data_IF_335469370144
#
_entry.id   IF_335469370144
#
_cell.length_a   1.000
_cell.length_b   1.000
_cell.length_c   1.000
_cell.angle_alpha   90.00
_cell.angle_beta   90.00
_cell.angle_gamma   90.00
#
_symmetry.space_group_name_H-M   'P 1'
#
loop_
_entity.id
_entity.type
_entity.pdbx_description
1 polymer ?
#
# COMPACT_ATOMS: atom_id res chain seq x y z
N UNK A 1 19.84 17.69 -17.43
CA UNK A 1 18.86 18.88 -16.57
C UNK A 1 18.63 18.25 -14.76
N UNK A 2 19.27 18.77 -13.88
CA UNK A 2 18.70 18.69 -12.01
C UNK A 2 17.75 17.77 -11.60
N UNK A 3 16.30 18.41 -12.40
CA UNK A 3 14.66 18.28 -12.54
C UNK A 3 14.59 16.94 -12.81
N UNK A 4 15.66 16.77 -14.21
CA UNK A 4 15.55 15.39 -15.09
C UNK A 4 16.25 14.30 -13.84
N UNK A 5 17.21 14.18 -13.49
CA UNK A 5 17.97 13.37 -12.66
C UNK A 5 17.52 13.16 -11.26
N UNK A 6 16.43 14.06 -10.79
CA UNK A 6 15.71 14.34 -9.53
C UNK A 6 14.33 12.96 -9.52
N UNK A 7 13.66 13.50 -11.00
CA UNK A 7 12.71 12.13 -11.30
C UNK A 7 12.87 10.77 -11.58
N UNK A 8 14.35 10.74 -12.15
CA UNK A 8 14.30 9.23 -12.43
C UNK A 8 15.22 8.75 -10.56
N UNK A 9 16.33 9.67 -10.26
CA UNK A 9 16.47 8.75 -8.93
C UNK A 9 15.01 8.83 -7.90
N UNK A 10 14.05 9.70 -7.80
CA UNK A 10 13.07 9.16 -7.62
C UNK A 10 12.40 8.02 -7.86
N UNK A 11 12.47 7.54 -8.81
CA UNK A 11 11.89 5.56 -9.26
C UNK A 11 12.93 4.42 -8.24
N UNK A 12 11.93 4.02 -7.64
CA UNK A 12 12.91 2.49 -7.19
C UNK A 12 13.32 1.74 -8.57
N UNK A 13 14.23 1.35 -8.37
CA UNK A 13 15.03 0.13 -9.56
C UNK A 13 15.16 -1.12 -8.77
N UNK A 14 15.63 -2.02 -8.97
CA UNK A 14 16.34 -3.03 -8.74
C UNK A 14 17.41 -3.64 -7.96
N UNK A 15 18.30 -1.96 -8.29
CA UNK A 15 19.49 -1.81 -7.88
C UNK A 15 19.76 -0.79 -6.70
N UNK A 16 18.39 0.01 -6.81
CA UNK A 16 18.50 0.67 -5.75
C UNK A 16 18.75 0.44 -4.42
N UNK A 17 20.06 1.44 -3.42
CA UNK A 17 20.43 1.15 -2.64
C UNK A 17 20.03 2.17 -1.51
N UNK A 18 18.84 2.74 -1.54
CA UNK A 18 18.30 3.99 -0.61
C UNK A 18 17.29 2.96 0.07
N UNK A 19 17.50 2.89 1.31
CA UNK A 19 16.27 2.73 1.96
C UNK A 19 15.35 3.73 2.06
N UNK A 20 15.53 5.55 2.24
CA UNK A 20 14.37 6.11 2.11
C UNK A 20 14.60 6.86 0.47
N UNK A 21 13.82 6.52 -0.09
CA UNK A 21 13.73 7.44 -1.83
C UNK A 21 14.12 8.17 -1.62
N UNK A 22 15.22 9.26 -2.52
CA UNK A 22 14.72 10.84 -3.04
C UNK A 22 14.19 11.27 -3.64
N UNK A 23 14.11 12.50 -3.74
CA UNK A 23 12.44 13.28 -3.98
C UNK A 23 12.72 14.51 -4.86
N UNK A 24 12.19 14.46 -5.66
CA UNK A 24 12.65 16.17 -6.57
C UNK A 24 13.36 17.27 -5.75
N UNK A 25 12.61 17.74 -4.59
CA UNK A 25 13.28 18.49 -3.26
C UNK A 25 14.73 17.91 -2.66
N UNK A 26 15.05 17.15 -2.93
CA UNK A 26 16.43 16.53 -2.64
C UNK A 26 17.54 17.50 -3.84
N UNK A 27 17.19 17.73 -5.30
CA UNK A 27 17.91 17.99 -6.21
C UNK A 27 17.46 19.50 -6.35
N UNK A 28 16.57 19.94 -6.31
CA UNK A 28 16.40 21.48 -6.40
C UNK A 28 15.94 22.06 -4.74
N UNK A 29 16.39 23.31 -5.53
CA UNK A 29 15.62 24.80 -4.22
C UNK A 29 15.48 25.68 -4.74
N UNK A 30 14.58 26.10 -4.01
CA UNK A 30 13.57 27.56 -4.51
C UNK A 30 14.21 28.59 -3.98
N UNK A 31 14.91 29.19 -4.68
CA UNK A 31 15.53 30.93 -4.40
C UNK A 31 14.62 31.92 -4.80
N UNK A 32 13.87 32.61 -3.85
CA UNK A 32 13.24 34.13 -4.40
C UNK A 32 14.59 35.01 -4.86
N UNK A 33 14.81 35.59 -5.66
CA UNK A 33 15.55 36.69 -6.09
C UNK A 33 14.81 37.68 -5.57
N UNK A 34 15.89 38.62 -5.36
CA UNK A 34 15.55 40.52 -4.89
C UNK A 34 14.62 41.10 -5.19
N UNK A 35 13.94 40.72 -6.81
CA UNK A 35 12.57 41.30 -7.41
C UNK A 35 11.23 40.50 -7.31
N UNK A 36 11.15 39.52 -6.16
CA UNK A 36 10.87 38.48 -5.44
C UNK A 36 9.79 37.40 -6.83
N UNK A 37 10.78 37.24 -7.43
CA UNK A 37 10.63 36.05 -8.68
C UNK A 37 11.29 34.74 -8.41
N UNK A 38 10.78 33.65 -8.27
CA UNK A 38 11.13 32.18 -7.90
C UNK A 38 11.85 31.17 -8.84
N UNK A 39 13.25 31.47 -8.23
CA UNK A 39 14.07 30.11 -9.80
C UNK A 39 13.96 28.81 -8.84
N UNK A 40 14.10 27.86 -9.75
CA UNK A 40 14.20 26.69 -9.19
C UNK A 40 15.90 26.49 -9.51
N UNK A 41 16.64 26.54 -8.83
CA UNK A 41 17.83 26.20 -8.54
C UNK A 41 18.21 24.58 -8.33
N UNK A 42 19.83 23.88 -9.01
CA UNK A 42 20.22 22.71 -8.39
C UNK A 42 20.65 23.10 -7.00
N UNK A 43 20.16 22.17 -5.78
CA UNK A 43 20.09 21.97 -4.65
C UNK A 43 22.18 22.17 -3.96
N UNK A 44 22.57 22.76 -3.28
CA UNK A 44 23.72 22.75 -3.09
C UNK A 44 23.73 21.81 -1.80
N UNK A 45 24.81 20.94 -2.21
CA UNK A 45 24.86 19.30 -1.00
C UNK A 45 24.37 18.36 -1.34
N UNK A 46 23.70 18.31 -2.41
CA UNK A 46 23.18 17.16 -3.27
C UNK A 46 23.87 15.80 -3.03
N UNK A 47 25.38 16.20 -3.06
CA UNK A 47 25.98 14.69 -3.52
C UNK A 47 26.00 14.34 -1.54
N UNK A 48 26.47 15.30 -0.64
CA UNK A 48 26.10 14.71 0.71
C UNK A 48 24.96 13.99 0.94
N UNK A 49 23.76 14.62 0.52
CA UNK A 49 22.30 14.46 0.76
C UNK A 49 22.42 12.97 0.27
N UNK A 50 22.43 12.54 -0.51
CA UNK A 50 22.40 11.51 -1.62
C UNK A 50 23.15 10.27 -0.72
N UNK A 51 24.82 10.54 -0.29
CA UNK A 51 25.18 9.90 0.42
C UNK A 51 24.62 9.66 2.12
N UNK A 52 24.17 10.42 2.51
CA UNK A 52 23.31 9.75 3.91
C UNK A 52 22.43 9.20 3.14
N UNK A 53 21.71 9.09 2.31
CA UNK A 53 20.69 8.36 2.20
C UNK A 53 20.85 6.86 1.64
N UNK A 54 22.06 6.80 1.09
CA UNK A 54 22.72 5.27 1.37
C UNK A 54 23.40 4.65 2.26
N UNK A 55 24.01 5.98 3.25
CA UNK A 55 24.39 5.15 4.55
C UNK A 55 23.44 4.55 5.57
N UNK A 56 22.27 4.88 5.14
CA UNK A 56 20.85 4.60 6.37
C UNK A 56 20.39 3.26 5.82
N UNK A 57 21.15 2.65 5.17
CA UNK A 57 20.77 1.27 5.21
C UNK A 57 21.47 0.58 6.54
N UNK A 58 20.27 -0.21 7.57
CA UNK A 58 21.06 -1.00 8.68
C UNK A 58 21.03 -2.13 7.61
N UNK A 59 22.58 -2.65 8.11
CA UNK A 59 23.05 -3.93 7.62
C UNK A 59 21.41 -5.37 8.41
N UNK A 60 21.51 -5.87 7.17
CA UNK A 60 20.38 -6.91 6.82
C UNK A 60 20.58 -7.85 8.61
N UNK A 61 19.95 -7.38 9.57
CA UNK A 61 19.83 -7.92 10.77
C UNK A 61 19.57 -9.28 10.22
N UNK A 62 20.36 -10.47 10.31
CA UNK A 62 20.12 -11.79 10.36
C UNK A 62 18.68 -12.32 11.10
N UNK A 63 17.54 -12.78 10.12
CA UNK A 63 16.49 -12.67 10.68
C UNK A 63 16.50 -14.30 11.60
N UNK A 64 16.73 -13.33 12.87
CA UNK A 64 16.33 -14.64 14.05
C UNK A 64 15.04 -14.92 14.01
N UNK A 65 14.75 -16.70 14.18
CA UNK A 65 13.72 -17.43 13.48
C UNK A 65 12.83 -16.86 14.08
N UNK A 66 11.67 -16.58 12.99
CA UNK A 66 10.39 -16.53 13.18
C UNK A 66 9.48 -17.22 14.12
N UNK A 67 9.03 -16.99 15.39
CA UNK A 67 8.44 -17.52 16.23
C UNK A 67 6.78 -17.60 15.97
N UNK A 68 6.13 -18.44 16.29
CA UNK A 68 4.85 -18.62 15.92
C UNK A 68 3.67 -17.55 16.27
N UNK A 69 4.85 -16.81 17.26
CA UNK A 69 3.79 -15.47 17.67
C UNK A 69 4.04 -14.13 17.06
N UNK A 70 4.92 -14.20 15.62
CA UNK A 70 5.25 -13.57 15.39
C UNK A 70 4.03 -13.28 13.96
N UNK A 71 3.21 -14.30 13.46
CA UNK A 71 2.32 -14.47 12.29
C UNK A 71 1.13 -13.96 12.56
N UNK A 72 0.67 -12.75 12.08
CA UNK A 72 -0.45 -11.77 11.73
C UNK A 72 -0.91 -12.55 11.01
N UNK A 73 -1.13 -13.13 10.08
CA UNK A 73 -2.47 -13.20 9.12
C UNK A 73 -1.73 -15.08 8.66
N UNK A 74 -2.78 -16.17 8.68
CA UNK A 74 -2.64 -17.25 7.80
C UNK A 74 -3.86 -17.47 6.73
N UNK A 75 -3.63 -17.76 5.60
CA UNK A 75 -4.28 -17.70 4.67
C UNK A 75 -4.54 -19.44 4.30
N UNK A 76 -5.83 -19.96 4.04
CA UNK A 76 -5.51 -21.41 3.57
C UNK A 76 -6.72 -21.54 2.97
N UNK A 77 -6.36 -22.08 1.86
CA UNK A 77 -6.96 -22.97 0.41
C UNK A 77 -8.20 -21.90 0.11
N UNK A 78 -8.14 -20.53 0.03
CA UNK A 78 -8.64 -19.92 0.05
C UNK A 78 -9.06 -19.39 -1.54
N UNK A 79 -10.60 -19.29 -1.86
CA UNK A 79 -11.30 -19.13 -2.88
C UNK A 79 -12.42 -18.18 -2.84
N UNK A 80 -12.58 -17.37 -4.17
CA UNK A 80 -13.07 -16.46 -4.56
C UNK A 80 -13.66 -16.58 -6.16
N UNK A 81 -14.49 -17.13 -6.35
CA UNK A 81 -15.10 -17.53 -7.65
C UNK A 81 -16.50 -16.53 -7.77
N UNK A 82 -16.63 -16.28 -9.12
CA UNK A 82 -17.66 -15.35 -9.15
C UNK A 82 -18.61 -16.06 -10.38
N UNK A 83 -19.61 -15.59 -10.45
CA UNK A 83 -20.50 -17.01 -11.69
C UNK A 83 -20.87 -15.54 -12.38
N UNK A 84 -20.60 -15.55 -13.33
CA UNK A 84 -20.77 -14.43 -14.70
C UNK A 84 -21.81 -14.99 -15.67
N UNK A 85 -22.96 -14.34 -15.49
CA UNK A 85 -24.21 -15.21 -16.77
C UNK A 85 -25.19 -15.64 -15.64
N UNK A 86 -26.08 -15.09 -15.74
CA UNK A 86 -27.99 -15.76 -14.95
C UNK A 86 -28.64 -14.58 -15.16
N UNK A 87 -28.27 -13.37 -14.94
CA UNK A 87 -29.36 -12.63 -14.77
C UNK A 87 -31.07 -12.51 -15.49
N UNK A 88 -31.71 -12.39 -14.60
CA UNK A 88 -33.13 -12.96 -15.72
C UNK A 88 -33.54 -12.50 -16.74
N UNK A 89 -32.87 -11.92 -17.36
CA UNK A 89 -33.05 -11.30 -18.88
C UNK A 89 -31.99 -12.00 -19.74
N UNK A 90 -30.73 -13.27 -19.08
CA UNK A 90 -29.58 -13.77 -19.79
C UNK A 90 -30.06 -15.13 -19.97
N UNK A 91 -31.03 -15.43 -19.58
CA UNK A 91 -31.40 -17.10 -19.59
C UNK A 91 -32.66 -17.00 -21.14
N UNK A 92 -32.98 -15.52 -21.74
CA UNK A 92 -33.60 -16.11 -23.04
C UNK A 92 -32.34 -15.43 -23.98
N UNK A 93 -30.93 -15.69 -23.87
CA UNK A 93 -30.08 -15.61 -24.97
C UNK A 93 -29.06 -16.05 -24.89
N UNK A 94 -29.21 -17.25 -24.02
CA UNK A 94 -28.85 -18.79 -24.47
C UNK A 94 -26.95 -18.22 -23.96
N UNK A 95 -26.21 -17.98 -23.35
CA UNK A 95 -24.80 -18.00 -22.73
C UNK A 95 -25.19 -18.36 -21.20
N UNK A 96 -24.16 -19.94 -21.63
CA UNK A 96 -23.96 -20.56 -20.30
C UNK A 96 -23.21 -19.64 -18.97
N UNK A 97 -23.81 -20.02 -18.05
CA UNK A 97 -22.98 -19.33 -16.67
C UNK A 97 -21.28 -19.43 -17.14
N UNK A 98 -20.83 -18.81 -17.00
CA UNK A 98 -19.22 -19.05 -16.53
C UNK A 98 -18.98 -18.78 -15.48
N UNK A 99 -18.02 -19.26 -14.52
CA UNK A 99 -17.30 -19.07 -13.05
C UNK A 99 -16.15 -18.35 -14.04
N UNK A 100 -15.74 -17.27 -12.85
CA UNK A 100 -14.69 -16.40 -13.58
C UNK A 100 -13.78 -17.00 -11.30
N UNK A 101 -12.68 -17.37 -11.41
CA UNK A 101 -11.98 -17.86 -10.80
C UNK A 101 -10.71 -16.78 -10.38
N UNK A 102 -11.47 -15.80 -9.70
CA UNK A 102 -10.43 -14.76 -8.88
C UNK A 102 -9.54 -15.28 -8.17
N UNK A 103 -10.00 -16.31 -7.30
CA UNK A 103 -8.54 -16.81 -6.31
C UNK A 103 -8.70 -17.87 -6.56
N UNK A 104 -7.92 -19.26 -6.23
CA UNK A 104 -8.18 -20.77 -6.54
C UNK A 104 -7.47 -21.27 -5.87
N UNK A 105 -7.45 -21.38 -4.50
CA UNK A 105 -6.91 -22.28 -3.45
C UNK A 105 -5.57 -21.17 -3.15
N UNK A 106 -5.25 -20.47 -2.86
CA UNK A 106 -4.54 -19.30 -2.16
C UNK A 106 -4.48 -19.65 -1.05
N UNK A 107 -2.69 -19.55 -0.51
CA UNK A 107 -2.38 -19.84 0.76
C UNK A 107 -1.14 -19.00 0.92
N UNK A 108 -1.44 -18.40 2.08
CA UNK A 108 0.20 -17.19 2.35
C UNK A 108 -0.06 -17.25 3.58
N UNK A 109 1.13 -16.58 4.49
CA UNK A 109 1.06 -15.96 6.12
C UNK A 109 1.98 -14.71 5.78
N UNK A 110 1.80 -14.18 6.84
CA UNK A 110 1.93 -12.53 6.89
C UNK A 110 3.09 -12.27 8.61
N UNK A 111 3.93 -12.18 8.47
CA UNK A 111 4.12 -11.54 9.95
C UNK A 111 4.26 -9.94 10.22
N UNK A 112 3.93 -10.06 11.82
CA UNK A 112 3.92 -8.31 12.32
C UNK A 112 4.82 -7.69 11.93
N UNK A 113 5.06 -6.69 12.06
CA UNK A 113 5.32 -5.24 11.71
C UNK A 113 6.53 -5.20 10.17
N UNK A 114 5.97 -6.62 9.16
CA UNK A 114 6.54 -7.07 7.91
C UNK A 114 5.76 -6.57 6.78
N UNK A 115 6.12 -6.29 5.22
CA UNK A 115 5.66 -5.83 4.01
C UNK A 115 5.69 -7.14 2.91
N UNK A 116 4.80 -7.70 3.18
CA UNK A 116 4.47 -8.84 1.83
C UNK A 116 3.70 -8.37 0.73
N UNK A 117 4.42 -8.40 -0.29
CA UNK A 117 4.33 -7.58 -1.83
C UNK A 117 3.53 -8.64 -2.21
N UNK A 118 2.31 -8.62 -3.27
CA UNK A 118 1.56 -8.83 -3.99
C UNK A 118 1.74 -8.61 -4.99
N UNK A 119 2.56 -9.53 -6.10
CA UNK A 119 2.72 -8.98 -7.91
C UNK A 119 2.22 -10.02 -8.34
N UNK A 120 1.86 -9.62 -9.82
CA UNK A 120 1.42 -10.39 -10.88
C UNK A 120 0.95 -9.23 -11.90
N UNK A 121 0.48 -9.93 -13.16
CA UNK A 121 -0.17 -9.50 -14.26
C UNK A 121 -1.39 -8.58 -13.86
N UNK A 122 -2.13 -7.83 -14.51
CA UNK A 122 -2.98 -6.73 -14.27
C UNK A 122 -4.21 -7.82 -14.96
N UNK A 123 -5.61 -8.17 -13.42
CA UNK A 123 -6.30 -8.81 -13.69
C UNK A 123 -6.48 -10.17 -13.40
N UNK A 124 -5.30 -10.61 -12.75
CA UNK A 124 -4.66 -11.91 -12.06
C UNK A 124 -4.94 -12.27 -11.25
N UNK A 125 -5.95 -11.49 -10.18
CA UNK A 125 -6.63 -11.53 -9.06
C UNK A 125 -6.33 -11.05 -7.75
N UNK A 126 -5.21 -10.19 -8.11
CA UNK A 126 -4.51 -9.45 -6.31
C UNK A 126 -5.15 -8.54 -5.63
N UNK A 127 -6.07 -7.72 -6.34
CA UNK A 127 -6.97 -6.80 -5.51
C UNK A 127 -8.42 -8.05 -4.90
N UNK A 128 -8.54 -8.78 -5.91
CA UNK A 128 -9.74 -9.47 -5.07
C UNK A 128 -8.63 -10.36 -4.09
N UNK A 129 -7.75 -10.78 -3.75
CA UNK A 129 -7.31 -11.53 -3.20
C UNK A 129 -7.71 -10.15 -1.73
N UNK A 130 -6.92 -9.43 -1.68
CA UNK A 130 -6.60 -8.13 -0.61
C UNK A 130 -7.83 -7.80 -0.25
N UNK A 131 -8.96 -7.79 -0.93
CA UNK A 131 -10.33 -7.86 -0.60
C UNK A 131 -10.78 -8.62 0.18
N UNK A 132 -10.46 -10.10 0.01
CA UNK A 132 -11.07 -11.42 0.43
C UNK A 132 -10.68 -11.41 2.12
N UNK A 133 -9.27 -10.99 1.85
CA UNK A 133 -8.67 -10.74 3.02
C UNK A 133 -9.04 -10.30 4.44
N UNK A 134 -9.82 -9.11 4.00
CA UNK A 134 -10.78 -7.95 4.35
C UNK A 134 -12.08 -8.39 4.83
N UNK A 135 -12.61 -9.19 4.40
CA UNK A 135 -13.82 -9.79 4.52
C UNK A 135 -14.92 -8.92 3.64
N UNK A 136 -14.19 -7.71 2.80
CA UNK A 136 -14.68 -6.88 1.87
C UNK A 136 -15.78 -7.80 0.43
N UNK A 137 -15.29 -8.80 0.23
CA UNK A 137 -15.55 -9.72 -0.64
C UNK A 137 -15.85 -11.23 -0.27
N UNK A 138 -17.25 -11.80 -0.55
CA UNK A 138 -17.30 -13.41 -0.05
C UNK A 138 -16.56 -13.71 -0.70
N UNK A 139 -15.88 -14.68 0.28
CA UNK A 139 -14.91 -16.02 -0.01
C UNK A 139 -16.08 -17.18 -0.63
N UNK A 140 -15.68 -17.98 -1.32
CA UNK A 140 -16.93 -19.29 -1.56
C UNK A 140 -16.15 -20.38 -0.57
N UNK A 141 -14.94 -20.63 -0.75
CA UNK A 141 -14.40 -21.22 0.48
C UNK A 141 -12.99 -21.15 0.93
N UNK A 142 -12.44 -21.62 2.08
CA UNK A 142 -11.18 -21.51 2.59
C UNK A 142 -10.81 -20.82 4.18
N UNK A 143 -9.97 -20.64 4.58
CA UNK A 143 -9.99 -20.17 5.93
C UNK A 143 -8.58 -18.59 6.03
N UNK A 144 -9.42 -18.15 6.82
CA UNK A 144 -8.37 -16.86 7.01
C UNK A 144 -8.16 -16.63 8.16
N UNK A 145 -7.08 -16.49 9.20
CA UNK A 145 -6.93 -16.49 10.76
C UNK A 145 -6.19 -15.14 10.77
N UNK A 146 -6.52 -14.29 11.91
CA UNK A 146 -5.75 -13.21 12.26
C UNK A 146 -5.57 -13.06 13.67
N UNK A 147 -3.94 -13.50 14.16
CA UNK A 147 -3.65 -13.57 15.21
C UNK A 147 -4.33 -15.06 16.17
N UNK A 148 -4.19 -16.06 15.07
CA UNK A 148 -4.73 -17.51 15.61
C UNK A 148 -5.90 -17.50 15.41
N UNK A 149 -7.20 -16.41 15.41
CA UNK A 149 -8.10 -16.28 15.14
C UNK A 149 -8.98 -16.33 14.07
N UNK A 150 -9.99 -17.16 13.96
CA UNK A 150 -10.64 -17.27 12.64
C UNK A 150 -11.30 -16.29 12.24
N UNK A 151 -11.50 -15.67 11.09
CA UNK A 151 -12.09 -14.05 11.02
C UNK A 151 -13.11 -14.45 10.43
N UNK A 152 -14.67 -14.11 11.19
CA UNK A 152 -16.05 -14.55 10.94
C UNK A 152 -16.24 -13.93 9.41
N UNK A 153 -17.49 -14.75 9.20
CA UNK A 153 -18.32 -14.52 7.71
C UNK A 153 -18.31 -12.78 7.55
N UNK A 154 -18.18 -12.98 6.38
CA UNK A 154 -18.70 -11.32 5.68
C UNK A 154 -20.09 -11.38 6.27
N UNK A 155 -20.13 -9.59 6.99
CA UNK A 155 -21.71 -9.63 7.14
C UNK A 155 -21.99 -9.96 8.85
N UNK A 156 -21.12 -10.58 9.34
CA UNK A 156 -20.79 -10.97 11.02
C UNK A 156 -20.61 -9.04 11.33
N UNK A 157 -21.76 -9.14 12.44
CA UNK A 157 -21.74 -8.08 13.53
C UNK A 157 -19.82 -8.10 13.91
N UNK A 158 -19.13 -9.56 14.09
CA UNK A 158 -18.06 -9.96 14.85
C UNK A 158 -16.67 -9.01 14.03
N UNK A 159 -17.07 -9.19 12.75
CA UNK A 159 -15.92 -8.66 12.17
C UNK A 159 -15.75 -6.67 12.53
N UNK A 160 -16.41 -6.15 13.23
CA UNK A 160 -16.49 -4.79 13.78
C UNK A 160 -14.95 -4.51 14.53
N UNK A 161 -14.56 -5.34 15.48
CA UNK A 161 -13.41 -5.28 15.83
C UNK A 161 -12.05 -5.57 15.36
N UNK A 162 -12.23 -6.42 14.03
CA UNK A 162 -11.37 -6.79 13.33
C UNK A 162 -11.25 -5.61 12.27
N UNK A 163 -12.15 -5.19 11.92
CA UNK A 163 -12.20 -3.86 10.87
C UNK A 163 -11.15 -2.83 11.26
N UNK A 164 -11.72 -2.43 12.72
CA UNK A 164 -10.50 -1.84 13.22
C UNK A 164 -9.29 -1.47 13.11
N UNK A 165 -8.42 -2.89 13.07
CA UNK A 165 -7.29 -3.35 12.91
C UNK A 165 -6.57 -3.69 11.93
N UNK A 166 -7.65 -3.86 10.89
CA UNK A 166 -7.25 -4.36 9.57
C UNK A 166 -7.84 -3.20 8.40
N UNK A 167 -7.02 -2.32 7.72
CA UNK A 167 -7.52 -1.49 6.99
C UNK A 167 -7.26 -1.04 5.56
N UNK A 168 -7.71 -0.30 5.22
CA UNK A 168 -7.17 -0.82 3.34
C UNK A 168 -7.22 0.80 2.71
N UNK A 169 -5.90 0.86 2.24
CA UNK A 169 -5.84 2.26 1.19
C UNK A 169 -5.76 2.07 0.25
N UNK A 170 -6.99 2.14 -0.17
CA UNK A 170 -7.72 1.91 -2.21
C UNK A 170 -6.46 2.80 -3.55
N UNK A 171 -6.57 2.28 -4.65
CA UNK A 171 -5.86 2.49 -5.89
C UNK A 171 -6.46 4.00 -6.04
N UNK A 172 -7.33 4.37 -6.20
CA UNK A 172 -7.79 5.57 -6.30
C UNK A 172 -8.50 6.58 -5.03
N UNK A 173 -7.26 7.83 -4.79
CA UNK A 173 -7.53 8.46 -3.63
C UNK A 173 -8.93 9.51 -3.86
N UNK A 174 -9.30 9.47 -4.94
CA UNK A 174 -10.95 10.94 -4.99
C UNK A 174 -11.92 9.86 -4.64
N UNK A 175 -11.86 8.64 -5.60
CA UNK A 175 -12.80 7.77 -5.18
C UNK A 175 -13.08 7.50 -3.79
N UNK A 176 -12.03 7.12 -3.01
CA UNK A 176 -12.35 6.94 -1.67
C UNK A 176 -12.48 8.23 -0.70
N UNK A 177 -12.51 9.38 -0.84
CA UNK A 177 -13.06 10.60 -0.20
C UNK A 177 -14.57 10.87 -0.54
N UNK A 178 -15.29 10.89 0.29
CA UNK A 178 -16.50 11.74 0.22
C UNK A 178 -16.45 13.18 -0.26
N UNK A 179 -15.85 13.91 -1.35
CA UNK A 179 -15.77 15.05 -1.97
C UNK A 179 -16.79 16.30 -1.03
N UNK A 180 -18.22 15.53 -0.61
CA UNK A 180 -18.79 16.88 0.06
C UNK A 180 -18.48 16.78 1.76
N UNK A 181 -17.50 16.17 2.11
CA UNK A 181 -16.79 16.11 3.55
C UNK A 181 -15.51 16.81 3.25
N UNK A 182 -15.38 17.82 4.96
CA UNK A 182 -14.24 18.40 5.00
C UNK A 182 -13.08 17.22 5.38
N UNK A 183 -11.90 17.75 5.16
CA UNK A 183 -11.11 16.81 5.75
C UNK A 183 -11.03 15.76 7.52
N UNK A 184 -11.48 16.74 8.06
CA UNK A 184 -12.03 16.81 9.62
C UNK A 184 -13.27 15.58 9.82
N UNK A 185 -14.13 15.85 8.93
CA UNK A 185 -15.35 15.01 8.69
C UNK A 185 -14.78 13.87 8.16
N UNK A 186 -14.29 13.43 7.20
CA UNK A 186 -13.83 11.87 6.62
C UNK A 186 -12.66 11.44 7.71
N UNK A 187 -12.18 12.17 8.32
CA UNK A 187 -11.13 11.32 9.43
C UNK A 187 -11.97 11.13 10.74
N UNK A 188 -12.63 11.97 10.85
CA UNK A 188 -13.49 11.95 12.30
C UNK A 188 -13.95 10.63 12.17
N UNK A 189 -15.26 10.53 10.98
CA UNK A 189 -15.64 9.36 10.97
C UNK A 189 -15.60 7.98 11.41
N UNK A 190 -14.80 7.07 10.52
CA UNK A 190 -14.21 5.85 11.30
C UNK A 190 -13.98 5.99 12.87
N UNK A 191 -13.50 7.23 13.55
CA UNK A 191 -13.50 7.26 14.72
C UNK A 191 -14.69 6.93 15.63
N UNK A 192 -15.96 7.65 14.87
CA UNK A 192 -17.06 7.59 15.60
C UNK A 192 -17.76 6.30 15.22
N UNK A 193 -17.36 5.43 14.53
CA UNK A 193 -18.00 4.11 13.75
C UNK A 193 -17.06 3.26 15.17
N UNK A 194 -15.94 3.30 15.65
CA UNK A 194 -15.23 2.49 16.19
C UNK A 194 -15.22 3.15 17.76
N UNK A 195 -15.89 4.06 17.92
CA UNK A 195 -16.04 4.53 19.51
C UNK A 195 -14.52 5.35 20.15
N UNK A 196 -14.20 5.59 18.93
CA UNK A 196 -12.50 6.40 19.62
C UNK A 196 -12.41 7.88 19.74
N UNK A 197 -11.75 8.41 20.86
CA UNK A 197 -11.67 9.79 21.31
C UNK A 197 -13.50 9.53 21.92
N UNK A 198 -12.85 10.38 23.04
CA UNK A 198 -14.38 10.80 24.41
C UNK A 198 -14.91 12.13 23.77
N UNK A 199 -14.97 12.63 22.92
CA UNK A 199 -15.22 14.28 22.85
C UNK A 199 -15.27 14.27 21.25
N UNK A 200 -15.45 15.58 20.68
CA UNK A 200 -15.35 16.34 19.50
C UNK A 200 -14.14 16.96 19.83
N UNK A 201 -13.79 17.68 20.66
CA UNK A 201 -12.66 18.10 21.03
C UNK A 201 -11.19 17.16 20.88
N UNK A 202 -11.43 16.29 21.26
CA UNK A 202 -10.49 15.26 21.32
C UNK A 202 -10.38 14.70 19.98
N UNK A 203 -11.09 14.28 19.09
CA UNK A 203 -11.31 13.61 17.72
C UNK A 203 -10.32 14.60 17.05
N UNK A 204 -10.52 16.25 17.21
CA UNK A 204 -9.80 16.83 16.37
C UNK A 204 -8.48 17.46 16.45
N UNK A 205 -8.44 17.09 17.89
CA UNK A 205 -6.80 17.24 18.39
C UNK A 205 -6.52 15.75 17.47
N UNK A 206 -6.89 14.70 17.50
CA UNK A 206 -5.99 13.31 16.77
C UNK A 206 -6.09 13.45 15.86
N UNK A 207 -7.42 14.08 14.98
CA UNK A 207 -7.08 14.43 13.53
C UNK A 207 -5.99 15.20 13.03
N UNK A 208 -6.02 16.41 14.26
CA UNK A 208 -4.74 17.27 14.19
C UNK A 208 -3.39 17.16 13.47
N UNK A 209 -2.98 15.98 14.65
CA UNK A 209 -1.93 15.13 15.25
C UNK A 209 -1.55 14.11 13.43
N UNK A 210 -2.35 13.24 13.54
CA UNK A 210 -2.49 12.61 12.18
C UNK A 210 -2.34 13.02 11.14
N UNK A 211 -2.76 14.55 10.80
CA UNK A 211 -2.24 15.45 9.37
C UNK A 211 -0.97 15.65 9.27
N UNK A 212 -0.43 15.68 10.92
CA UNK A 212 1.24 16.34 10.65
C UNK A 212 2.22 15.05 10.68
N UNK A 213 1.50 14.20 10.94
CA UNK A 213 2.38 12.70 10.93
C UNK A 213 2.17 12.45 9.33
N UNK A 214 1.58 12.39 8.77
CA UNK A 214 1.55 12.05 7.25
C UNK A 214 2.37 13.37 6.51
N UNK A 215 2.81 14.59 6.98
CA UNK A 215 3.34 15.46 6.30
C UNK A 215 2.55 16.56 5.97
N UNK A 216 1.27 17.01 6.31
CA UNK A 216 0.19 17.92 6.04
C UNK A 216 -0.24 19.15 7.30
N UNK A 217 -0.62 20.33 7.00
CA UNK A 217 -0.73 20.68 7.61
C UNK A 217 -2.20 20.66 8.77
N UNK A 218 -2.14 20.82 9.61
CA UNK A 218 -3.72 20.68 10.98
C UNK A 218 -4.02 22.05 10.39
N UNK A 219 -3.58 23.15 9.72
CA UNK A 219 -4.74 23.94 9.09
C UNK A 219 -5.83 23.90 7.74
N UNK A 220 -5.34 22.49 7.27
CA UNK A 220 -6.23 21.61 6.16
C UNK A 220 -7.48 21.40 7.04
N UNK A 221 -7.71 20.97 8.09
CA UNK A 221 -8.72 19.97 8.44
C UNK A 221 -10.12 20.75 7.89
N UNK A 222 -10.47 21.92 7.57
CA UNK A 222 -11.77 22.82 7.09
C UNK A 222 -11.79 22.23 5.62
N UNK A 223 -10.58 21.95 5.01
CA UNK A 223 -10.99 21.90 3.32
C UNK A 223 -11.89 20.70 2.43
N UNK A 224 -12.20 20.61 1.95
CA UNK A 224 -12.79 19.68 1.35
C UNK A 224 -11.40 18.96 0.13
N UNK A 225 -11.91 17.60 -0.06
CA UNK A 225 -10.37 16.89 -1.14
C UNK A 225 -9.78 17.53 -2.23
N UNK A 226 -11.27 18.08 -3.14
CA UNK A 226 -10.89 18.97 -4.38
C UNK A 226 -9.68 19.84 -4.51
N UNK A 227 -9.43 20.66 -2.94
CA UNK A 227 -8.29 21.45 -2.65
C UNK A 227 -7.08 20.96 -2.77
N UNK A 228 -6.84 19.37 -2.49
CA UNK A 228 -5.43 19.08 -2.64
C UNK A 228 -4.78 18.40 -3.55
N UNK A 229 -3.78 18.41 -3.91
CA UNK A 229 -2.92 17.61 -5.11
C UNK A 229 -3.20 16.11 -4.70
N UNK A 230 -2.68 15.40 -6.02
CA UNK A 230 -3.26 13.79 -5.58
C UNK A 230 -2.56 12.94 -4.94
N UNK A 231 -1.10 13.86 -4.64
CA UNK A 231 0.07 12.82 -3.37
C UNK A 231 -0.82 13.29 -1.87
N UNK A 232 -1.09 14.37 -1.88
CA UNK A 232 -2.18 15.09 -0.82
C UNK A 232 -3.36 14.22 -0.39
N UNK A 233 -3.99 14.15 -1.73
CA UNK A 233 -4.94 13.44 -0.79
C UNK A 233 -4.80 11.82 -0.71
N UNK A 234 -3.80 11.08 -1.17
CA UNK A 234 -3.26 9.63 -0.33
C UNK A 234 -2.79 10.07 0.44
N UNK A 235 -1.87 10.91 0.77
CA UNK A 235 -1.76 10.87 2.06
C UNK A 235 -3.04 11.17 3.34
N UNK A 236 -3.95 11.62 2.99
CA UNK A 236 -5.00 12.23 3.69
C UNK A 236 -5.51 10.80 3.52
N UNK A 237 -5.93 9.24 2.52
CA UNK A 237 -6.34 8.21 2.90
C UNK A 237 -5.58 7.33 3.44
N UNK A 238 -4.06 7.87 3.73
CA UNK A 238 -3.52 6.77 5.07
C UNK A 238 -3.33 7.48 6.34
N UNK A 239 -3.73 8.50 6.29
CA UNK A 239 -3.92 8.79 7.28
C UNK A 239 -5.74 8.80 7.80
N UNK A 240 -6.57 8.51 7.10
CA UNK A 240 -8.01 8.08 7.38
C UNK A 240 -7.81 6.35 7.70
N UNK A 241 -6.88 5.46 7.40
CA UNK A 241 -6.55 4.30 7.75
C UNK A 241 -5.89 4.14 9.38
N UNK A 242 -5.31 5.28 9.30
CA UNK A 242 -4.46 5.23 10.37
C UNK A 242 -5.39 5.63 11.67
N UNK A 243 -6.52 6.34 11.61
CA UNK A 243 -7.47 7.04 12.25
C UNK A 243 -8.03 6.54 13.03
N UNK A 244 -7.91 4.85 13.03
CA UNK A 244 -8.55 3.48 13.78
C UNK A 244 -7.22 2.84 14.70
N UNK A 245 -5.91 3.37 14.62
CA UNK A 245 -5.25 2.48 14.99
C UNK A 245 -4.94 0.91 14.94
N UNK A 246 -4.71 1.03 13.57
CA UNK A 246 -4.76 -0.54 13.07
C UNK A 246 -3.43 -1.25 12.88
N UNK A 247 -3.35 -2.56 13.41
CA UNK A 247 -1.95 -2.78 13.45
C UNK A 247 -1.40 -3.57 11.63
N UNK A 248 -2.26 -3.54 10.54
CA UNK A 248 -2.43 -3.98 9.37
C UNK A 248 -3.14 -3.69 8.20
N UNK A 249 -2.33 -3.11 7.41
CA UNK A 249 -2.92 -2.05 6.31
C UNK A 249 -2.89 -2.97 4.67
N UNK A 250 -3.89 -3.43 3.94
CA UNK A 250 -3.79 -3.44 2.54
C UNK A 250 -3.47 -2.10 1.59
N UNK A 251 -2.16 -2.26 0.98
CA UNK A 251 -2.23 -1.04 0.04
C UNK A 251 -2.48 -1.44 -1.38
N UNK A 252 -3.76 -1.17 -1.79
CA UNK A 252 -3.88 -1.88 -3.33
C UNK A 252 -4.50 -0.89 -4.61
N UNK A 253 -2.21 -1.25 -4.75
CA UNK A 253 -2.40 -0.19 -5.71
C UNK A 253 -2.09 1.46 -5.25
N UNK A 254 -1.47 1.52 -4.64
CA UNK A 254 -1.94 3.04 -3.50
C UNK A 254 -0.84 3.93 -4.39
N UNK A 255 -0.09 3.45 -5.28
CA UNK A 255 0.86 4.42 -6.18
C UNK A 255 1.07 4.24 -7.06
N UNK A 256 0.18 3.96 -7.77
CA UNK A 256 0.24 3.57 -9.29
C UNK A 256 -0.19 4.96 -10.31
N UNK A 257 -1.26 5.54 -9.91
CA UNK A 257 -1.61 6.21 -10.90
C UNK A 257 -0.88 7.64 -9.94
N UNK A 258 0.37 8.25 -9.45
CA UNK A 258 1.04 9.13 -9.22
C UNK A 258 2.55 9.52 -10.09
N UNK A 259 2.90 10.63 -9.63
CA UNK A 259 3.95 10.83 -10.24
C UNK A 259 5.26 10.17 -9.66
N UNK A 260 6.36 9.80 -10.27
CA UNK A 260 7.36 9.17 -9.60
C UNK A 260 8.17 10.45 -8.26
N UNK A 261 7.88 11.36 -8.14
CA UNK A 261 8.39 12.18 -7.10
C UNK A 261 7.44 11.81 -5.59
N UNK A 262 5.91 12.05 -5.89
CA UNK A 262 5.17 12.42 -5.34
C UNK A 262 4.97 10.43 -4.71
N UNK A 263 5.11 9.70 -5.90
CA UNK A 263 5.28 7.97 -5.33
C UNK A 263 6.61 7.58 -4.24
N UNK A 264 7.58 8.26 -4.36
CA UNK A 264 8.45 8.00 -3.36
C UNK A 264 8.23 8.60 -2.15
N UNK A 265 7.88 9.94 -2.11
CA UNK A 265 7.25 10.52 -0.82
C UNK A 265 6.36 9.72 -0.22
N UNK A 266 5.06 8.88 -0.83
CA UNK A 266 3.89 7.75 -0.57
C UNK A 266 4.59 6.78 0.08
N UNK A 267 5.60 6.65 -0.41
CA UNK A 267 6.43 5.12 -0.05
C UNK A 267 7.44 5.18 1.30
N UNK A 268 8.01 6.26 1.43
CA UNK A 268 8.99 7.04 2.32
C UNK A 268 7.95 6.83 3.53
N UNK A 269 6.64 7.60 3.57
CA UNK A 269 5.84 7.88 3.99
C UNK A 269 5.49 6.24 4.93
N UNK A 270 4.51 5.32 4.32
CA UNK A 270 4.36 4.20 4.78
C UNK A 270 5.61 3.38 5.91
N UNK A 271 6.88 3.37 5.01
CA UNK A 271 8.22 3.47 5.71
C UNK A 271 8.35 3.77 7.02
N UNK A 272 8.45 4.45 6.90
CA UNK A 272 8.60 5.45 8.34
C UNK A 272 7.14 4.92 9.13
N UNK A 273 6.02 5.27 8.67
CA UNK A 273 4.83 4.67 9.21
C UNK A 273 4.86 3.22 10.39
N UNK A 274 5.73 2.52 9.20
CA UNK A 274 5.92 0.76 9.79
C UNK A 274 6.85 0.67 10.39
N UNK A 275 7.91 1.59 10.34
CA UNK A 275 8.76 1.78 11.74
C UNK A 275 8.34 1.99 13.02
N UNK A 276 7.90 3.45 12.79
CA UNK A 276 7.27 4.18 14.14
C UNK A 276 5.67 3.44 14.79
N UNK A 277 4.95 2.55 14.29
CA UNK A 277 3.74 2.10 14.33
C UNK A 277 4.01 0.77 14.58
N UNK A 278 5.14 -0.20 13.93
CA UNK A 278 4.98 -1.66 13.68
C UNK A 278 3.79 -1.99 12.96
N UNK A 279 3.21 -0.98 11.74
CA UNK A 279 2.58 -1.72 10.60
C UNK A 279 2.94 -2.84 10.11
N UNK A 280 1.74 -3.54 9.70
CA UNK A 280 2.26 -4.88 9.14
C UNK A 280 0.72 -4.29 7.89
N UNK A 281 1.87 -4.58 6.16
CA UNK A 281 1.52 -4.26 5.08
C UNK A 281 1.08 -5.61 4.34
N UNK A 282 0.38 -5.65 3.25
CA UNK A 282 -0.31 -6.30 2.32
C UNK A 282 -0.12 -5.18 1.20
N UNK A 283 1.30 -5.09 0.24
CA UNK A 283 1.86 -4.52 -0.74
C UNK A 283 0.98 -5.23 -2.31
N UNK A 284 0.21 -4.64 -2.41
CA UNK A 284 -0.47 -4.84 -3.88
C UNK A 284 0.23 -3.86 -4.98
N UNK A 285 0.80 -4.45 -5.87
CA UNK A 285 1.36 -3.68 -7.00
C UNK A 285 1.60 -4.39 -8.21
N UNK A 286 1.65 -3.62 -9.53
CA UNK A 286 2.18 -4.32 -10.74
C UNK A 286 3.88 -4.09 -11.18
N UNK A 287 4.12 -3.00 -10.37
CA UNK A 287 5.48 -2.43 -10.29
C UNK A 287 6.06 -3.13 -9.17
N UNK A 288 7.23 -4.14 -10.11
CA UNK A 288 7.85 -4.76 -9.36
C UNK A 288 9.45 -4.03 -8.72
N UNK A 289 9.28 -3.03 -8.95
CA UNK A 289 10.29 -2.13 -8.38
C UNK A 289 10.06 -1.54 -7.37
N UNK A 290 8.77 -1.45 -7.30
CA UNK A 290 8.33 -0.29 -6.39
C UNK A 290 8.20 -1.88 -5.25
N UNK A 291 7.31 -3.40 -5.02
CA UNK A 291 7.24 -4.67 -4.24
C UNK A 291 8.34 -4.47 -3.70
N UNK A 292 9.85 -4.36 -4.29
CA UNK A 292 11.00 -4.73 -4.16
C UNK A 292 11.99 -3.93 -3.23
N UNK A 293 10.66 -2.76 -3.53
CA UNK A 293 11.91 -1.40 -2.25
C UNK A 293 11.14 -1.77 -0.89
N UNK A 294 9.69 -2.06 -1.08
CA UNK A 294 9.02 -1.73 -0.36
C UNK A 294 9.09 -3.24 0.31
N UNK A 295 8.91 -4.35 0.31
CA UNK A 295 8.62 -5.82 0.87
C UNK A 295 9.48 -6.49 1.47
N UNK A 296 9.73 -6.98 2.23
CA UNK A 296 10.49 -8.17 2.98
C UNK A 296 10.15 -9.54 2.60
N UNK A 297 8.86 -9.71 2.38
CA UNK A 297 8.69 -11.05 1.29
C UNK A 297 7.61 -10.81 0.37
N UNK A 298 7.62 -11.76 -0.14
CA UNK A 298 7.14 -11.46 -1.86
C UNK A 298 6.15 -13.02 -2.50
N UNK A 299 4.49 -12.79 -2.70
CA UNK A 299 3.51 -13.49 -3.34
C UNK A 299 3.67 -13.17 -4.80
N UNK A 300 4.12 -13.80 -5.65
CA UNK A 300 3.89 -14.28 -7.58
C UNK A 300 2.43 -14.70 -7.62
N UNK A 301 1.44 -13.88 -8.31
CA UNK A 301 0.17 -14.50 -8.08
C UNK A 301 0.01 -14.43 -10.16
N UNK A 302 -0.24 -15.25 -9.96
CA UNK A 302 -0.73 -15.94 -11.84
C UNK A 302 -2.03 -16.81 -11.86
N UNK A 303 -3.12 -16.14 -12.32
CA UNK A 303 -4.46 -16.76 -12.68
C UNK A 303 -4.94 -17.14 -10.90
N UNK A 304 -4.80 -16.46 -10.46
CA UNK A 304 -6.09 -16.89 -9.21
C UNK A 304 -4.99 -17.58 -8.48
N UNK A 305 -3.82 -17.90 -8.54
CA UNK A 305 -3.17 -18.97 -7.45
C UNK A 305 -1.59 -18.28 -7.55
N UNK A 306 -0.82 -18.49 -6.37
CA UNK A 306 0.14 -18.08 -5.93
C UNK A 306 1.30 -19.21 -6.66
N UNK A 307 2.09 -18.58 -7.23
CA UNK A 307 3.28 -19.11 -8.01
C UNK A 307 4.57 -19.21 -7.53
N UNK A 308 4.78 -18.32 -6.70
CA UNK A 308 6.08 -18.15 -5.74
C UNK A 308 5.80 -17.28 -4.71
N UNK A 309 6.41 -17.41 -3.72
CA UNK A 309 6.59 -17.28 -2.63
C UNK A 309 7.67 -17.11 -1.18
N UNK A 310 8.03 -15.99 -1.04
CA UNK A 310 9.20 -16.11 -0.10
C UNK A 310 9.60 -15.21 0.29
N UNK A 311 11.31 -15.31 0.75
CA UNK A 311 11.85 -13.77 0.95
C UNK A 311 12.33 -12.82 -0.41
N UNK A 312 12.10 -11.09 -0.42
CA UNK A 312 12.14 -10.80 -1.62
C UNK A 312 13.34 -10.86 -2.65
N UNK A 313 14.27 -11.12 -1.66
CA UNK A 313 15.45 -10.86 -2.02
C UNK A 313 16.13 -12.65 -3.02
N UNK A 314 15.35 -13.57 -2.33
CA UNK A 314 15.37 -14.89 -3.10
C UNK A 314 14.41 -14.83 -4.62
N UNK A 315 13.20 -14.10 -4.72
CA UNK A 315 12.38 -13.85 -5.60
C UNK A 315 12.91 -13.91 -6.91
N UNK A 316 13.52 -12.35 -6.10
CA UNK A 316 14.02 -11.39 -7.52
C UNK A 316 16.05 -12.11 -8.08
N UNK A 317 16.50 -12.64 -6.79
CA UNK A 317 17.68 -12.84 -7.34
C UNK A 317 18.21 -14.47 -7.84
N UNK A 318 16.78 -15.14 -7.58
CA UNK A 318 16.81 -16.56 -7.90
C UNK A 318 15.59 -17.15 -8.04
N UNK A 319 14.35 -16.70 -8.99
CA UNK A 319 13.43 -17.20 -9.17
C UNK A 319 13.54 -18.90 -9.06
N UNK A 320 12.43 -19.16 -8.67
CA UNK A 320 12.45 -20.71 -9.03
C UNK A 320 11.23 -21.44 -10.21
N UNK A 321 10.23 -20.34 -10.40
CA UNK A 321 8.71 -20.28 -11.21
C UNK A 321 9.41 -19.37 -12.83
N UNK A 322 9.00 -20.58 -13.40
CA UNK A 322 9.26 -19.70 -14.78
C UNK A 322 8.45 -18.66 -14.99
N UNK A 323 7.60 -18.45 -14.84
CA UNK A 323 6.24 -17.51 -14.92
C UNK A 323 7.38 -15.91 -13.65
N UNK A 324 7.34 -16.20 -12.85
CA UNK A 324 8.73 -15.29 -12.03
C UNK A 324 10.00 -14.57 -12.82
N UNK A 325 10.45 -15.80 -13.25
CA UNK A 325 11.35 -15.58 -14.38
C UNK A 325 11.12 -14.41 -15.90
N UNK A 326 9.87 -14.91 -15.98
CA UNK A 326 9.35 -14.25 -17.37
C UNK A 326 8.98 -12.91 -16.95
N UNK A 327 7.79 -12.83 -15.64
CA UNK A 327 8.00 -11.00 -15.27
C UNK A 327 8.95 -10.38 -15.10
N UNK A 328 9.96 -10.80 -14.28
CA UNK A 328 11.11 -10.15 -13.54
C UNK A 328 11.83 -9.87 -15.23
N UNK A 329 11.74 -10.44 -16.18
CA UNK A 329 12.64 -10.29 -17.48
C UNK A 329 11.88 -9.08 -18.19
N UNK A 330 10.49 -9.22 -18.04
CA UNK A 330 9.94 -8.08 -18.81
C UNK A 330 9.82 -6.58 -17.99
N UNK A 331 10.52 -6.39 -17.13
CA UNK A 331 10.71 -4.87 -16.55
C UNK A 331 11.80 -4.49 -17.02
N UNK A 332 12.02 -3.23 -17.88
CA UNK A 332 12.77 -2.93 -18.25
C UNK A 332 14.26 -2.48 -17.40
N UNK A 333 15.22 -3.23 -17.44
CA UNK A 333 16.53 -2.96 -17.14
C UNK A 333 16.99 -1.48 -16.84
N UNK A 334 16.98 -0.30 -16.24
CA UNK A 334 17.64 0.82 -16.06
C UNK A 334 19.03 0.56 -16.71
N UNK A 335 19.61 0.47 -17.77
CA UNK A 335 20.99 0.52 -18.34
C UNK A 335 21.35 2.20 -17.96
N UNK A 336 21.57 2.51 -16.86
CA UNK A 336 22.68 4.19 -17.09
C UNK A 336 23.86 4.23 -16.83
#
# INVERSE_FOLDING_TARGET
HPYVKGLLACRPTFDTKYRILPTVEDFLETKTAPDGTTRLEERTGMKDRLAELERAIPEDGNGEGSSPSDLLLSVEDLRVHFNSGGGVLGGLLGSAPQTVKAVDGVGLTLLKGRTLGLVGESGCGKTTLGRAILRLVQTTSGSIRYEGEELPAQGSPELLPFRKRMQIIFQDPYASLNPRLTIEQALIEPMLVHGIGSSQSERRERVASLLEEVGLSSDHLLRYPHEFSGGQRQRICVARALAVEPDFIVCDECVSAMDVSVQAQVLNLLRELQDKRGLTYLFISHDLSVVKFTSDEIAVMKEGRIEEFGPAGQIYGNPQSEYTRELLEAVPRAEF
#
